data_IF_667647347720
#
_entry.id   IF_667647347720
#
_cell.length_a   1.000
_cell.length_b   1.000
_cell.length_c   1.000
_cell.angle_alpha   90.00
_cell.angle_beta   90.00
_cell.angle_gamma   90.00
#
_symmetry.space_group_name_H-M   'P 1'
#
loop_
_entity.id
_entity.type
_entity.pdbx_description
1 polymer ?
#
# COMPACT_ATOMS: atom_id res chain seq x y z
N UNK A 1 -16.79 7.00 21.21
CA UNK A 1 -16.99 6.02 19.78
C UNK A 1 -16.96 7.02 18.77
N UNK A 2 -16.62 7.13 17.65
CA UNK A 2 -16.97 7.89 16.80
C UNK A 2 -18.13 8.22 16.40
N UNK A 3 -18.72 8.81 15.81
CA UNK A 3 -20.28 9.10 15.32
C UNK A 3 -20.57 8.16 13.58
N UNK A 4 -21.55 7.84 13.41
CA UNK A 4 -21.96 7.03 12.32
C UNK A 4 -21.34 7.71 10.99
N UNK A 5 -21.72 8.91 10.98
CA UNK A 5 -21.18 9.92 10.25
C UNK A 5 -19.70 10.40 9.98
N UNK A 6 -19.25 10.15 10.94
CA UNK A 6 -17.51 10.04 11.03
C UNK A 6 -17.14 8.92 10.57
N UNK A 7 -17.31 7.87 10.71
CA UNK A 7 -16.68 6.19 10.01
C UNK A 7 -17.09 6.33 8.98
N UNK A 8 -18.71 6.39 8.64
CA UNK A 8 -18.77 6.48 7.07
C UNK A 8 -17.97 7.45 5.93
N UNK A 9 -18.27 8.39 6.23
CA UNK A 9 -17.02 9.46 6.13
C UNK A 9 -15.25 9.20 5.78
N UNK A 10 -14.78 8.59 7.32
CA UNK A 10 -13.54 7.98 6.88
C UNK A 10 -13.39 6.39 5.61
N UNK A 11 -14.40 5.70 5.95
CA UNK A 11 -14.82 4.52 4.97
C UNK A 11 -14.70 5.09 3.42
N UNK A 12 -15.95 6.41 3.10
CA UNK A 12 -15.81 6.80 1.99
C UNK A 12 -14.79 7.41 1.28
N UNK A 13 -13.81 8.38 2.48
CA UNK A 13 -12.94 9.00 1.90
C UNK A 13 -11.27 7.80 1.32
N UNK A 14 -11.40 6.83 2.59
CA UNK A 14 -10.31 5.33 2.10
C UNK A 14 -10.78 4.96 0.64
N UNK A 15 -12.58 4.49 0.67
CA UNK A 15 -12.20 4.11 -0.78
C UNK A 15 -12.26 5.09 -2.25
N UNK A 16 -13.05 5.97 -2.68
CA UNK A 16 -13.05 6.71 -3.46
C UNK A 16 -12.57 8.09 -3.13
N UNK A 17 -11.35 8.39 -2.44
CA UNK A 17 -10.77 9.85 -2.04
C UNK A 17 -9.18 9.23 -3.09
N UNK A 18 -9.01 10.19 -4.26
CA UNK A 18 -8.11 9.86 -5.09
C UNK A 18 -7.34 11.61 -5.28
N UNK A 19 -6.03 11.62 -5.30
CA UNK A 19 -5.93 12.99 -5.91
C UNK A 19 -6.03 12.77 -7.31
N UNK A 20 -6.93 13.70 -8.23
CA UNK A 20 -7.06 14.03 -9.50
C UNK A 20 -5.99 14.45 -10.44
N UNK A 21 -5.45 14.16 -11.97
CA UNK A 21 -4.83 14.87 -12.45
C UNK A 21 -4.97 16.86 -12.24
N UNK A 22 -6.10 17.71 -12.43
CA UNK A 22 -6.33 18.58 -11.79
C UNK A 22 -5.77 19.27 -10.42
N UNK A 23 -5.85 18.35 -9.65
CA UNK A 23 -5.40 18.49 -8.61
C UNK A 23 -3.75 18.33 -8.17
N UNK A 24 -2.97 17.38 -8.95
CA UNK A 24 -1.60 17.63 -9.17
C UNK A 24 -1.24 18.62 -9.73
N UNK A 25 -1.66 18.94 -11.38
CA UNK A 25 -1.30 20.17 -11.95
C UNK A 25 -1.37 21.59 -10.92
N UNK A 26 -2.44 21.42 -10.37
CA UNK A 26 -2.32 22.67 -8.91
C UNK A 26 -1.07 22.71 -8.29
N UNK A 27 -0.90 21.31 -7.31
CA UNK A 27 -0.18 21.49 -6.77
C UNK A 27 1.70 21.75 -7.47
N UNK A 28 1.68 21.27 -8.74
CA UNK A 28 2.53 21.65 -9.39
C UNK A 28 2.96 23.01 -9.66
N UNK A 29 1.90 24.03 -9.75
CA UNK A 29 1.58 25.31 -10.68
C UNK A 29 1.99 26.39 -8.87
N UNK A 30 1.74 25.49 -7.93
CA UNK A 30 1.62 26.31 -6.44
C UNK A 30 3.13 26.87 -6.16
N UNK A 31 4.15 26.41 -6.88
CA UNK A 31 5.51 27.15 -6.54
C UNK A 31 6.06 26.43 -5.32
N UNK A 32 5.83 25.82 -4.42
CA UNK A 32 6.39 24.98 -3.17
C UNK A 32 7.24 23.59 -3.86
N UNK A 33 7.80 23.48 -3.20
CA UNK A 33 8.83 21.76 -3.34
C UNK A 33 8.13 21.03 -2.86
N UNK A 34 8.09 19.99 -2.81
CA UNK A 34 7.61 18.25 -1.75
C UNK A 34 8.12 17.34 -1.81
N UNK A 35 8.34 16.72 -0.47
CA UNK A 35 9.57 15.88 -0.55
C UNK A 35 8.22 14.40 0.29
N UNK A 36 8.55 13.38 -0.46
CA UNK A 36 7.86 12.49 -0.05
C UNK A 36 8.48 11.64 0.12
N UNK A 37 8.51 10.79 1.65
CA UNK A 37 9.08 10.51 2.40
C UNK A 37 8.60 9.16 2.44
N UNK A 38 9.11 7.98 2.81
CA UNK A 38 8.33 6.51 2.40
C UNK A 38 9.24 5.62 3.72
N UNK A 39 8.60 4.70 3.83
CA UNK A 39 9.16 3.03 4.72
C UNK A 39 9.40 2.11 3.29
N UNK A 40 10.75 1.73 2.94
CA UNK A 40 10.52 0.60 1.94
C UNK A 40 9.34 -0.67 2.41
N UNK A 41 9.38 -0.90 3.50
CA UNK A 41 8.43 -1.87 3.84
C UNK A 41 7.36 -1.92 4.54
N UNK A 42 6.87 -0.82 3.91
CA UNK A 42 5.50 -0.53 4.71
C UNK A 42 4.13 -1.30 3.93
N UNK A 43 3.80 -2.33 4.75
CA UNK A 43 2.48 -2.93 4.27
C UNK A 43 1.14 -2.68 4.09
N UNK A 44 1.03 -1.44 4.88
CA UNK A 44 -0.62 -0.66 4.93
C UNK A 44 -0.39 0.02 3.71
N UNK A 45 0.79 1.18 3.39
CA UNK A 45 0.91 1.45 2.19
C UNK A 45 2.05 1.54 1.12
N UNK A 46 2.13 0.48 0.05
CA UNK A 46 2.81 -0.03 -0.20
C UNK A 46 3.84 1.08 -1.38
N UNK A 47 4.98 1.29 -0.75
CA UNK A 47 6.36 1.81 -1.42
C UNK A 47 5.91 2.51 -3.43
N UNK A 48 5.26 1.36 -3.91
CA UNK A 48 4.74 2.00 -5.37
C UNK A 48 3.38 2.61 -5.49
N UNK A 49 3.13 2.69 -4.36
CA UNK A 49 1.86 4.06 -4.26
C UNK A 49 2.79 5.67 -4.09
N UNK A 50 3.57 5.27 -2.92
CA UNK A 50 4.55 6.82 -2.33
C UNK A 50 5.77 7.10 -3.99
N UNK A 51 6.06 6.22 -4.47
CA UNK A 51 7.15 6.15 -5.54
C UNK A 51 6.12 7.10 -7.25
N UNK A 52 4.76 6.67 -7.28
CA UNK A 52 3.75 7.01 -8.31
C UNK A 52 3.58 8.40 -7.87
N UNK A 53 3.03 8.53 -6.56
CA UNK A 53 2.96 10.00 -6.22
C UNK A 53 3.91 10.67 -6.87
N UNK A 54 5.23 10.63 -5.91
CA UNK A 54 6.27 11.84 -6.32
C UNK A 54 6.90 11.68 -7.91
N UNK A 55 6.10 10.78 -8.28
CA UNK A 55 6.62 10.80 -10.15
C UNK A 55 5.39 11.50 -10.99
N UNK A 56 3.90 11.43 -10.18
CA UNK A 56 3.40 12.14 -10.70
C UNK A 56 3.65 13.74 -10.08
N UNK A 57 3.60 14.19 -9.46
CA UNK A 57 4.48 15.66 -8.96
C UNK A 57 5.82 15.59 -9.60
N UNK A 58 6.53 14.92 -10.42
CA UNK A 58 7.79 15.62 -10.98
C UNK A 58 7.24 16.96 -11.82
N UNK A 59 8.06 18.12 -11.72
CA UNK A 59 9.88 18.40 -11.21
C UNK A 59 9.49 18.75 -9.99
N UNK A 60 8.57 18.78 -9.26
CA UNK A 60 8.42 19.55 -7.49
C UNK A 60 8.97 18.60 -6.19
N UNK A 61 8.31 17.53 -6.71
CA UNK A 61 8.64 16.23 -5.77
C UNK A 61 10.22 15.66 -6.13
N UNK A 62 10.30 14.90 -4.92
CA UNK A 62 11.53 13.87 -4.35
C UNK A 62 11.37 13.15 -3.75
N UNK A 63 11.46 11.79 -4.07
CA UNK A 63 11.04 10.37 -3.42
C UNK A 63 12.70 10.31 -2.43
N UNK A 64 12.16 10.04 -1.09
CA UNK A 64 12.89 10.11 0.11
C UNK A 64 12.59 8.59 0.37
N UNK A 65 13.59 7.43 0.03
CA UNK A 65 12.88 6.04 -0.02
C UNK A 65 13.78 5.45 1.38
N UNK A 66 13.28 5.34 2.39
CA UNK A 66 13.94 4.38 3.97
C UNK A 66 13.47 3.05 4.46
N UNK A 67 14.05 2.99 4.78
CA UNK A 67 14.01 1.57 5.53
C UNK A 67 13.23 1.68 6.63
N UNK A 68 12.34 0.99 6.82
CA UNK A 68 10.71 0.98 7.59
C UNK A 68 9.79 0.52 7.09
N UNK A 69 8.81 0.35 8.15
CA UNK A 69 7.65 0.67 7.97
C UNK A 69 6.54 1.74 7.55
N UNK A 70 5.31 1.37 8.06
CA UNK A 70 4.44 2.82 7.86
C UNK A 70 4.86 3.78 8.71
N UNK A 71 4.99 3.22 9.77
CA UNK A 71 5.92 4.04 10.63
C UNK A 71 7.18 4.94 10.65
N UNK A 72 7.67 5.16 9.38
CA UNK A 72 9.19 5.22 9.32
C UNK A 72 9.37 6.89 9.67
N UNK A 73 8.61 7.88 10.39
CA UNK A 73 8.95 8.66 10.91
C UNK A 73 9.64 8.18 12.79
N UNK A 74 9.15 7.17 13.19
CA UNK A 74 10.05 6.75 14.28
C UNK A 74 10.76 5.78 13.97
N UNK A 75 10.35 4.69 12.79
CA UNK A 75 11.23 3.89 12.95
C UNK A 75 12.99 4.39 12.46
N UNK A 76 13.10 5.89 11.60
CA UNK A 76 14.36 6.62 11.41
C UNK A 76 14.25 7.93 11.61
N UNK A 77 13.77 8.39 12.57
CA UNK A 77 13.71 10.00 13.34
C UNK A 77 15.13 10.76 12.65
N UNK A 78 16.01 10.38 12.71
CA UNK A 78 17.10 10.86 12.25
C UNK A 78 17.05 11.61 10.98
N UNK A 79 16.56 10.19 10.22
CA UNK A 79 17.23 10.29 8.31
C UNK A 79 15.86 11.31 8.05
N UNK A 80 14.34 11.08 8.37
CA UNK A 80 13.27 12.07 8.68
C UNK A 80 13.74 13.11 8.61
N UNK A 81 14.03 13.50 9.68
CA UNK A 81 14.48 14.86 10.48
C UNK A 81 15.40 16.07 9.56
N UNK A 82 16.40 14.73 8.89
CA UNK A 82 17.25 15.40 7.81
C UNK A 82 16.58 15.86 6.36
N UNK A 83 15.91 14.91 6.40
CA UNK A 83 14.99 15.36 5.23
C UNK A 83 14.25 16.41 4.75
N UNK A 84 13.22 16.54 6.17
CA UNK A 84 13.03 17.96 6.41
C UNK A 84 13.40 19.42 6.82
N UNK A 85 14.40 18.99 6.96
CA UNK A 85 15.75 20.14 7.00
C UNK A 85 16.16 20.72 5.99
N UNK A 86 16.30 19.54 4.65
CA UNK A 86 17.40 19.56 3.66
C UNK A 86 15.81 20.59 2.49
N UNK A 87 14.45 20.05 2.97
CA UNK A 87 13.34 20.72 2.18
C UNK A 87 13.22 21.89 2.44
N UNK A 88 13.71 22.10 4.01
CA UNK A 88 13.25 23.77 4.30
C UNK A 88 14.07 23.96 3.65
N UNK A 89 15.46 24.23 3.59
CA UNK A 89 16.60 24.64 3.55
C UNK A 89 17.00 24.67 1.46
N UNK A 90 15.68 24.20 0.84
CA UNK A 90 15.91 24.26 -0.31
C UNK A 90 14.40 25.17 -0.65
N UNK A 91 13.60 25.06 0.20
CA UNK A 91 12.58 26.42 -0.12
C UNK A 91 13.05 27.68 0.24
N UNK A 92 14.35 27.88 1.20
CA UNK A 92 14.54 29.18 1.78
C UNK A 92 15.67 29.78 0.62
N UNK A 93 16.50 28.86 0.16
CA UNK A 93 17.10 29.03 -1.00
C UNK A 93 16.71 29.03 -2.17
N UNK A 94 15.00 29.00 -2.16
CA UNK A 94 14.03 29.09 -3.80
C UNK A 94 14.88 28.22 -4.87
N UNK A 95 14.87 26.92 -4.59
CA UNK A 95 15.86 26.20 -5.38
C UNK A 95 14.48 25.79 -6.13
N UNK A 96 14.95 25.63 -7.82
CA UNK A 96 14.67 24.99 -8.79
C UNK A 96 14.01 23.96 -8.23
N UNK A 97 12.70 23.70 -8.90
CA UNK A 97 11.92 22.11 -9.21
C UNK A 97 12.85 21.20 -9.51
N UNK A 98 13.80 21.83 -10.53
CA UNK A 98 14.67 20.45 -11.52
C UNK A 98 15.86 20.18 -10.59
N UNK A 99 16.34 20.76 -9.66
CA UNK A 99 17.72 21.15 -8.92
C UNK A 99 17.28 20.12 -7.30
N UNK A 100 15.72 20.25 -7.36
CA UNK A 100 15.05 19.61 -5.84
C UNK A 100 14.96 17.75 -6.13
N UNK A 101 14.32 17.94 -7.43
CA UNK A 101 13.87 16.25 -7.94
C UNK A 101 15.80 15.83 -7.56
N UNK A 102 15.02 14.18 -7.57
CA UNK A 102 16.24 13.00 -7.77
C UNK A 102 15.07 12.23 -8.41
N UNK A 103 14.44 12.88 -9.38
CA UNK A 103 13.22 11.31 -10.21
C UNK A 103 13.86 12.15 -11.79
N UNK A 104 13.55 11.30 -12.65
CA UNK A 104 13.80 11.00 -13.87
C UNK A 104 12.43 11.55 -14.65
N UNK A 105 12.14 12.31 -15.73
CA UNK A 105 10.83 12.33 -16.20
C UNK A 105 10.10 11.15 -16.71
N UNK A 106 9.41 10.88 -16.47
CA UNK A 106 8.42 9.81 -16.52
C UNK A 106 8.34 9.54 -18.28
N UNK A 107 8.14 8.80 -19.18
CA UNK A 107 8.27 8.22 -20.08
C UNK A 107 7.02 7.62 -20.57
N UNK A 108 5.99 8.88 -21.33
CA UNK A 108 4.60 8.71 -21.52
C UNK A 108 4.33 7.45 -21.49
N UNK A 109 3.44 6.56 -20.78
CA UNK A 109 2.86 5.43 -20.96
C UNK A 109 3.62 4.02 -20.46
N UNK A 110 5.34 4.46 -19.60
CA UNK A 110 5.59 3.33 -18.64
C UNK A 110 4.90 2.75 -17.58
N UNK A 111 4.11 3.54 -16.92
CA UNK A 111 3.03 3.36 -16.13
C UNK A 111 2.36 1.99 -16.32
N UNK A 112 1.25 2.70 -17.67
CA UNK A 112 0.55 1.94 -18.25
C UNK A 112 0.60 0.44 -19.00
N UNK A 113 1.93 0.88 -19.82
CA UNK A 113 2.74 -0.53 -19.72
C UNK A 113 3.77 -1.61 -18.53
N UNK A 114 3.59 -1.19 -17.73
CA UNK A 114 4.11 -2.02 -16.18
C UNK A 114 2.47 -2.26 -15.84
N UNK A 115 1.54 -2.02 -15.76
CA UNK A 115 -0.01 -2.14 -15.52
C UNK A 115 -0.69 -3.45 -16.57
N UNK A 116 0.04 -3.09 -17.88
CA UNK A 116 -0.38 -4.03 -18.97
C UNK A 116 0.49 -4.93 -18.81
N UNK A 117 2.08 -5.11 -18.35
CA UNK A 117 2.89 -6.26 -18.20
C UNK A 117 2.17 -7.32 -17.12
N UNK A 118 1.84 -6.69 -16.27
CA UNK A 118 1.68 -7.14 -14.55
C UNK A 118 -0.02 -8.32 -15.15
N UNK A 119 -0.39 -7.70 -16.08
CA UNK A 119 -1.69 -8.14 -16.66
C UNK A 119 -1.31 -9.27 -17.72
N UNK A 120 -0.36 -9.11 -18.08
CA UNK A 120 -0.16 -10.02 -19.48
C UNK A 120 1.24 -11.28 -18.95
N UNK A 121 1.45 -10.87 -18.05
CA UNK A 121 2.77 -11.63 -16.94
C UNK A 121 2.20 -12.84 -16.74
N UNK A 122 -0.17 -13.00 -16.34
CA UNK A 122 -0.56 -13.76 -16.30
C UNK A 122 -0.15 -14.99 -17.77
N UNK A 123 0.34 -14.61 -18.41
CA UNK A 123 0.43 -15.38 -19.98
C UNK A 123 1.62 -14.95 -20.82
N UNK A 124 2.91 -15.09 -20.46
CA UNK A 124 3.58 -15.34 -20.98
C UNK A 124 4.85 -15.58 -20.11
N UNK A 125 5.68 -16.60 -20.62
CA UNK A 125 6.79 -17.24 -20.06
C UNK A 125 8.23 -16.08 -19.89
N UNK A 126 9.04 -16.03 -19.29
CA UNK A 126 10.77 -15.71 -19.22
C UNK A 126 10.78 -14.12 -19.30
N UNK A 127 11.39 -13.89 -18.01
CA UNK A 127 12.70 -12.64 -17.32
C UNK A 127 12.55 -13.42 -16.02
N UNK A 128 14.06 -13.14 -15.88
CA UNK A 128 14.50 -13.44 -14.52
C UNK A 128 14.64 -12.19 -13.74
N UNK A 129 13.99 -12.26 -12.37
CA UNK A 129 13.81 -11.67 -11.31
C UNK A 129 13.56 -12.33 -9.96
N UNK A 130 14.05 -12.44 -9.27
CA UNK A 130 13.74 -13.36 -7.99
C UNK A 130 12.87 -14.02 -7.22
N UNK A 131 12.45 -15.53 -7.25
CA UNK A 131 11.01 -16.48 -7.02
C UNK A 131 11.01 -16.14 -5.79
N UNK A 132 11.96 -15.18 -4.35
CA UNK A 132 11.55 -15.39 -2.83
C UNK A 132 10.17 -14.64 -2.79
N UNK A 133 10.05 -13.32 -3.63
CA UNK A 133 9.20 -12.06 -2.96
C UNK A 133 7.70 -12.46 -3.37
N UNK A 134 7.53 -13.29 -4.86
CA UNK A 134 6.62 -13.51 -4.83
C UNK A 134 6.08 -14.80 -4.25
N UNK A 135 6.83 -15.79 -4.12
CA UNK A 135 6.88 -17.07 -3.40
C UNK A 135 6.24 -17.27 -1.82
N UNK A 136 6.90 -15.98 -0.94
CA UNK A 136 6.61 -15.41 0.00
C UNK A 136 5.27 -14.92 0.29
N UNK A 137 4.86 -13.90 -0.72
CA UNK A 137 3.04 -13.71 -0.46
C UNK A 137 2.11 -14.71 -0.65
N UNK A 138 2.37 -15.86 -1.76
CA UNK A 138 1.51 -16.51 -2.14
C UNK A 138 0.86 -17.36 -1.27
N UNK A 139 2.78 -17.84 -0.27
CA UNK A 139 3.02 -18.67 0.81
C UNK A 139 1.64 -18.17 2.41
N UNK A 140 2.30 -16.65 2.16
CA UNK A 140 1.18 -16.25 3.57
C UNK A 140 -0.23 -16.08 2.86
N UNK A 141 -0.51 -16.15 1.58
CA UNK A 141 -2.15 -15.94 1.48
C UNK A 141 -2.18 -17.14 1.42
N UNK A 142 -1.46 -18.20 1.24
CA UNK A 142 -2.39 -19.56 1.11
C UNK A 142 -2.41 -20.36 2.44
N UNK A 143 -1.31 -20.02 3.21
CA UNK A 143 -1.56 -20.21 5.10
C UNK A 143 -2.94 -19.56 5.14
N UNK A 144 -2.88 -18.07 5.05
CA UNK A 144 -4.49 -17.41 5.58
C UNK A 144 -5.21 -18.05 5.07
N UNK A 145 -5.71 -18.48 3.85
CA UNK A 145 -6.88 -19.17 3.25
C UNK A 145 -6.82 -20.66 3.78
N UNK A 146 -6.11 -21.71 4.57
CA UNK A 146 -5.91 -22.61 5.06
C UNK A 146 -6.40 -22.57 6.42
N UNK A 147 -5.96 -21.75 7.14
CA UNK A 147 -5.91 -21.31 8.28
C UNK A 147 -7.92 -20.74 8.54
N UNK A 148 -8.77 -20.19 7.23
CA UNK A 148 -9.99 -19.75 7.43
C UNK A 148 -10.64 -20.82 7.04
N UNK A 149 -9.98 -21.85 6.47
CA UNK A 149 -10.48 -23.14 5.85
C UNK A 149 -10.89 -24.27 7.62
N UNK A 150 -9.82 -24.15 8.58
CA UNK A 150 -9.75 -24.93 9.44
C UNK A 150 -10.49 -24.68 10.22
N UNK A 151 -10.71 -23.17 10.29
CA UNK A 151 -11.37 -22.46 11.53
C UNK A 151 -12.70 -22.60 11.02
N UNK A 152 -13.58 -22.44 9.90
CA UNK A 152 -14.87 -22.67 9.08
C UNK A 152 -14.98 -24.67 9.26
N UNK A 153 -14.14 -25.06 8.96
CA UNK A 153 -13.90 -26.72 9.43
C UNK A 153 -14.60 -27.54 10.98
N UNK A 154 -13.83 -26.55 11.78
CA UNK A 154 -14.06 -26.54 13.05
C UNK A 154 -15.35 -25.88 13.63
N UNK A 155 -15.76 -24.83 13.37
CA UNK A 155 -16.69 -24.57 13.91
C UNK A 155 -18.38 -25.42 12.64
N UNK A 156 -17.86 -26.08 11.70
CA UNK A 156 -19.11 -26.81 11.30
C UNK A 156 -18.90 -27.95 12.09
N UNK A 157 -17.79 -28.84 12.12
CA UNK A 157 -18.06 -30.01 13.26
C UNK A 157 -18.33 -29.94 14.84
N UNK A 158 -18.43 -28.54 15.33
CA UNK A 158 -18.76 -28.45 16.10
C UNK A 158 -20.21 -28.43 16.39
N UNK A 159 -20.79 -27.46 15.58
CA UNK A 159 -22.34 -27.56 15.16
C UNK A 159 -23.13 -28.91 14.73
N UNK A 160 -22.47 -29.58 14.01
CA UNK A 160 -22.93 -31.39 13.49
C UNK A 160 -22.98 -32.22 14.96
N UNK A 161 -21.64 -31.80 16.02
CA UNK A 161 -21.45 -32.72 17.10
C UNK A 161 -22.68 -31.97 18.25
N UNK A 162 -22.88 -31.21 18.23
CA UNK A 162 -24.21 -30.80 18.75
C UNK A 162 -25.45 -31.38 18.62
N UNK A 163 -25.72 -31.52 17.24
CA UNK A 163 -26.98 -32.22 16.62
C UNK A 163 -26.81 -33.82 16.54
N UNK A 164 -26.17 -34.56 17.81
CA UNK A 164 -26.17 -36.06 17.68
C UNK A 164 -27.79 -36.02 18.33
N UNK A 165 -28.76 -36.54 18.13
CA UNK A 165 -30.04 -37.02 19.02
C UNK A 165 -29.48 -38.04 20.20
N UNK A 166 -30.24 -37.68 21.40
CA UNK A 166 -30.27 -38.60 22.26
C UNK A 166 -31.09 -39.42 21.47
N UNK A 167 -30.09 -40.96 21.91
CA UNK A 167 -31.05 -42.31 21.45
C UNK A 167 -31.83 -42.14 23.03
N UNK A 168 -33.09 -42.25 22.62
CA UNK A 168 -34.47 -43.00 23.44
C UNK A 168 -34.39 -44.49 23.37
N UNK A 169 -34.06 -44.68 24.30
CA UNK A 169 -34.15 -46.86 24.07
C UNK A 169 -35.99 -46.85 24.60
N UNK A 170 -35.77 -47.67 24.14
CA UNK A 170 -37.44 -48.52 23.90
C UNK A 170 -37.51 -48.78 25.33
N UNK A 171 -38.49 -47.76 26.24
CA UNK A 171 -39.12 -48.33 27.67
C UNK A 171 -40.18 -49.79 27.03
N UNK A 172 -40.07 -50.78 27.51
CA UNK A 172 -40.89 -52.15 27.69
C UNK A 172 -41.27 -51.84 29.20
N UNK A 173 -42.86 -51.83 28.89
CA UNK A 173 -43.90 -52.42 29.40
C UNK A 173 -44.62 -53.07 28.79
#
# INVERSE_FOLDING_TARGET
>A
MQSKNGLDGQLNACWLHKITKPEIEWIRSAGFLVSVIHGRHDVIAQIPHARRLAQRLYPVARMVDLHGGHLVSHERTDEVNKSLMELIKASEMKKAPTDWTNLTPETPGYFTRRIALIRTSSEGKNAVSPPSFIMEKFHRCLLFLLGLLVLAFEHARRAFRVVKPVKVGPCLT
#
